data_IF_805182482140
#
_entry.id   IF_805182482140
#
_cell.length_a   1.000
_cell.length_b   1.000
_cell.length_c   1.000
_cell.angle_alpha   90.00
_cell.angle_beta   90.00
_cell.angle_gamma   90.00
#
_symmetry.space_group_name_H-M   'P 1'
#
loop_
_entity.id
_entity.type
_entity.pdbx_description
1 polymer ?
#
# COMPACT_ATOMS: atom_id res chain seq x y z
N UNK A 1 -8.53 -21.57 12.86
CA UNK A 1 -7.87 -21.15 11.47
C UNK A 1 -8.82 -20.34 10.72
N UNK A 2 -8.82 -18.88 10.46
CA UNK A 2 -9.89 -18.16 9.60
C UNK A 2 -9.37 -17.71 8.49
N UNK A 3 -10.70 -17.34 7.28
CA UNK A 3 -10.09 -16.95 6.08
C UNK A 3 -10.38 -15.33 6.15
N UNK A 4 -10.96 -14.86 6.91
CA UNK A 4 -10.75 -13.54 6.58
C UNK A 4 -9.70 -12.66 6.88
N UNK A 5 -10.24 -11.76 5.95
CA UNK A 5 -8.32 -11.07 5.56
C UNK A 5 -8.40 -9.89 6.85
N UNK A 6 -6.94 -9.68 6.85
CA UNK A 6 -6.76 -9.31 7.87
C UNK A 6 -5.07 -8.42 7.83
N UNK A 7 -5.04 -7.15 8.40
CA UNK A 7 -3.57 -6.19 8.27
C UNK A 7 -2.95 -5.88 9.29
N UNK A 8 -2.01 -5.93 9.10
CA UNK A 8 -1.18 -5.25 10.49
C UNK A 8 -1.47 -4.46 11.10
N UNK A 9 -2.05 -3.62 10.21
CA UNK A 9 -2.46 -2.35 10.96
C UNK A 9 -4.11 -2.22 12.17
N UNK A 10 -4.52 -3.91 11.52
CA UNK A 10 -5.46 -4.27 12.92
C UNK A 10 -5.02 -4.80 14.24
N UNK A 11 -3.92 -4.66 14.56
CA UNK A 11 -3.50 -5.19 15.60
C UNK A 11 -3.61 -4.22 16.70
N UNK A 12 -3.25 -3.59 16.13
CA UNK A 12 -3.37 -1.80 17.13
C UNK A 12 -4.53 -1.70 17.89
N UNK A 13 -5.43 -1.55 16.88
CA UNK A 13 -7.10 -1.78 18.13
C UNK A 13 -7.60 -2.84 18.13
N UNK A 14 -7.03 -3.86 18.09
CA UNK A 14 -7.57 -5.19 18.53
C UNK A 14 -7.02 -5.32 20.19
N UNK A 15 -5.27 -4.69 20.08
CA UNK A 15 -5.26 -4.78 21.61
C UNK A 15 -5.49 -3.73 22.45
N UNK A 16 -6.13 -2.24 21.94
CA UNK A 16 -6.99 -1.36 22.28
C UNK A 16 -7.73 -2.10 22.96
N UNK A 17 -8.95 -3.00 22.20
CA UNK A 17 -9.93 -2.92 22.60
C UNK A 17 -9.56 -4.09 23.87
N UNK A 18 -8.51 -5.15 23.53
CA UNK A 18 -8.63 -5.92 24.95
C UNK A 18 -8.17 -5.29 26.16
N UNK A 19 -7.34 -4.10 26.06
CA UNK A 19 -7.66 -3.29 27.17
C UNK A 19 -8.79 -2.19 27.46
N UNK A 20 -9.78 -2.33 26.81
CA UNK A 20 -10.68 -1.32 27.47
C UNK A 20 -10.72 0.11 26.70
N UNK A 21 -9.69 0.11 25.81
CA UNK A 21 -9.55 1.07 25.31
C UNK A 21 -9.84 1.62 24.01
N UNK A 22 -10.47 3.19 23.52
CA UNK A 22 -11.07 3.28 22.68
C UNK A 22 -10.04 3.80 21.63
N UNK A 23 -10.37 3.01 20.43
CA UNK A 23 -9.19 3.59 19.05
C UNK A 23 -9.35 4.85 18.77
N UNK A 24 -8.04 5.68 18.76
CA UNK A 24 -8.16 7.61 18.02
C UNK A 24 -9.24 7.36 16.93
N UNK A 25 -9.52 8.20 16.58
CA UNK A 25 -10.57 8.25 15.47
C UNK A 25 -9.74 8.06 13.91
N UNK A 26 -8.45 8.35 14.02
CA UNK A 26 -7.63 8.46 12.57
C UNK A 26 -7.33 6.79 12.42
N UNK A 27 -7.76 5.81 13.36
CA UNK A 27 -7.33 4.26 12.97
C UNK A 27 -8.42 3.88 12.33
N UNK A 28 -7.36 3.18 11.28
CA UNK A 28 -8.19 2.81 10.02
C UNK A 28 -7.97 1.11 9.98
N UNK A 29 -7.69 0.61 11.07
CA UNK A 29 -7.06 -1.05 11.48
C UNK A 29 -8.97 -1.21 12.52
N UNK A 30 -9.35 -2.59 11.75
CA UNK A 30 -10.12 -2.88 12.14
C UNK A 30 -9.86 -3.81 13.43
N UNK A 31 -10.54 -4.39 14.54
CA UNK A 31 -10.35 -5.01 15.67
C UNK A 31 -10.56 -6.90 15.26
N UNK A 32 -9.38 -7.58 15.46
CA UNK A 32 -9.69 -9.19 15.32
C UNK A 32 -10.60 -9.78 15.99
N UNK A 33 -11.23 -8.97 17.04
CA UNK A 33 -11.42 -9.65 18.36
C UNK A 33 -13.08 -10.77 17.95
N UNK A 34 -14.05 -9.48 17.15
CA UNK A 34 -14.67 -10.46 16.57
C UNK A 34 -14.53 -11.39 15.50
N UNK A 35 -13.15 -11.19 14.73
CA UNK A 35 -12.80 -12.39 13.65
C UNK A 35 -12.78 -13.99 14.29
N UNK A 36 -11.94 -13.41 15.60
CA UNK A 36 -11.69 -14.43 16.49
C UNK A 36 -12.36 -15.55 16.92
N UNK A 37 -13.92 -15.01 17.60
CA UNK A 37 -15.24 -15.43 17.79
C UNK A 37 -15.44 -16.05 16.55
N UNK A 38 -16.32 -15.28 15.39
CA UNK A 38 -16.72 -15.74 14.42
C UNK A 38 -16.12 -15.07 13.20
N UNK A 39 -16.00 -16.19 12.27
CA UNK A 39 -15.20 -15.70 10.81
C UNK A 39 -15.91 -15.26 9.86
N UNK A 40 -16.36 -14.01 10.35
CA UNK A 40 -17.11 -12.46 9.77
C UNK A 40 -15.99 -11.69 8.92
N UNK A 41 -16.04 -11.82 7.92
CA UNK A 41 -14.99 -10.90 7.39
C UNK A 41 -15.46 -9.02 7.41
N UNK A 42 -14.44 -8.37 7.79
CA UNK A 42 -14.60 -7.36 8.13
C UNK A 42 -13.62 -6.49 7.05
N UNK A 43 -13.68 -7.08 6.01
CA UNK A 43 -12.90 -6.11 4.75
C UNK A 43 -12.52 -7.00 3.16
N UNK A 44 -13.42 -6.70 2.26
CA UNK A 44 -13.87 -7.08 1.40
C UNK A 44 -11.94 -7.26 0.16
N UNK A 45 -11.17 -6.69 0.26
CA UNK A 45 -9.74 -6.86 -0.16
C UNK A 45 -9.07 -5.49 0.56
N UNK A 46 -7.46 -6.27 0.52
CA UNK A 46 -6.08 -5.05 1.24
C UNK A 46 -5.21 -4.94 0.11
N UNK A 47 -5.07 -3.81 0.51
CA UNK A 47 -3.76 -3.59 -0.71
C UNK A 47 -2.57 -3.77 0.31
N UNK A 48 -1.55 -3.61 -0.27
CA UNK A 48 -0.09 -4.30 0.26
C UNK A 48 1.06 -4.10 -0.66
N UNK A 49 2.22 -3.65 -0.50
CA UNK A 49 3.15 -3.65 -1.25
C UNK A 49 4.16 -2.87 -0.57
N UNK A 50 5.43 -2.48 -1.29
CA UNK A 50 6.87 -2.18 -1.02
C UNK A 50 6.83 -0.73 -1.67
N UNK A 51 7.83 0.37 -0.93
CA UNK A 51 7.48 1.74 -1.77
C UNK A 51 8.22 1.43 -2.93
N UNK A 52 7.79 2.21 -4.07
CA UNK A 52 8.22 2.51 -5.55
C UNK A 52 8.14 0.91 -6.07
N UNK A 53 7.98 0.37 -5.53
CA UNK A 53 7.51 -1.19 -5.96
C UNK A 53 6.08 -1.23 -6.73
N UNK A 54 5.37 -2.34 -6.95
CA UNK A 54 3.67 -2.51 -7.60
C UNK A 54 3.28 -2.24 -6.31
N UNK A 55 2.08 -1.51 -6.30
CA UNK A 55 1.00 -1.98 -5.49
C UNK A 55 0.23 -2.93 -6.11
N UNK A 56 -0.24 -4.19 -4.70
CA UNK A 56 -0.51 -5.36 -4.88
C UNK A 56 -2.26 -5.12 -4.15
N UNK A 57 -2.84 -5.68 -4.58
CA UNK A 57 -4.41 -6.14 -4.18
C UNK A 57 -4.28 -7.76 -3.81
N UNK A 58 -5.29 -8.29 -2.66
CA UNK A 58 -5.77 -9.40 -3.04
C UNK A 58 -6.92 -8.63 -2.37
N UNK A 59 -8.10 -10.11 -2.21
CA UNK A 59 -9.66 -10.46 -2.03
C UNK A 59 -9.42 -11.60 -0.82
N UNK A 60 -8.61 -12.24 -1.04
CA UNK A 60 -8.55 -13.69 -0.19
C UNK A 60 -8.13 -14.52 -1.04
N UNK A 61 -8.49 -14.57 -2.02
CA UNK A 61 -8.75 -15.55 -3.53
C UNK A 61 -7.41 -15.55 -4.07
N UNK A 62 -8.05 -14.14 -5.23
CA UNK A 62 -6.91 -13.68 -6.17
C UNK A 62 -6.42 -12.76 -5.00
N UNK A 63 -5.14 -12.86 -6.15
CA UNK A 63 -4.01 -11.19 -5.78
C UNK A 63 -3.50 -10.86 -6.94
N UNK A 64 -3.31 -9.62 -7.20
CA UNK A 64 -2.93 -8.68 -8.34
C UNK A 64 -2.02 -7.50 -8.13
N UNK A 65 -1.21 -7.96 -8.64
CA UNK A 65 0.49 -6.92 -8.67
C UNK A 65 0.19 -5.96 -9.83
N UNK A 66 0.57 -5.01 -9.42
CA UNK A 66 0.40 -3.88 -10.24
C UNK A 66 1.56 -3.23 -10.36
N UNK A 67 2.38 -3.31 -11.35
CA UNK A 67 3.84 -2.42 -11.26
C UNK A 67 3.34 -1.33 -12.52
N UNK A 68 4.59 -0.61 -11.95
CA UNK A 68 4.67 0.84 -12.89
C UNK A 68 5.36 0.46 -14.56
N UNK A 69 4.91 1.06 -15.56
CA UNK A 69 5.19 0.57 -17.16
C UNK A 69 6.28 0.33 -17.44
N UNK A 70 7.16 1.89 -16.16
CA UNK A 70 9.01 1.93 -16.36
C UNK A 70 9.03 1.63 -14.89
N UNK A 71 9.79 1.41 -13.97
CA UNK A 71 10.10 0.89 -12.62
C UNK A 71 11.34 2.18 -12.70
N UNK A 72 12.19 2.25 -13.51
CA UNK A 72 13.50 3.44 -13.51
C UNK A 72 12.77 4.98 -13.82
N UNK A 73 11.90 5.22 -14.41
CA UNK A 73 11.07 6.56 -14.72
C UNK A 73 10.39 6.83 -14.17
N UNK A 74 9.37 5.94 -13.18
CA UNK A 74 8.38 6.94 -12.88
C UNK A 74 8.41 7.94 -11.27
N UNK A 75 7.80 8.35 -11.45
CA UNK A 75 7.78 9.30 -10.07
C UNK A 75 6.90 8.64 -9.48
N UNK A 76 7.92 8.99 -8.00
CA UNK A 76 7.77 8.70 -6.63
C UNK A 76 8.25 9.86 -5.66
N UNK A 77 7.33 9.76 -4.53
CA UNK A 77 7.75 10.83 -3.28
C UNK A 77 7.59 10.13 -2.43
N UNK A 78 8.19 10.55 -0.93
CA UNK A 78 8.09 10.08 0.12
C UNK A 78 7.33 11.57 0.96
N UNK A 79 6.10 11.38 1.47
CA UNK A 79 5.34 12.15 2.26
C UNK A 79 5.96 11.63 4.24
N UNK A 80 6.14 12.44 4.67
CA UNK A 80 6.31 11.79 6.07
C UNK A 80 6.15 13.31 7.16
N UNK A 81 6.07 12.95 8.60
CA UNK A 81 6.06 13.84 9.26
C UNK A 81 7.37 13.96 10.07
N UNK A 82 8.58 12.97 10.15
CA UNK A 82 9.64 12.76 10.57
C UNK A 82 10.74 13.21 9.82
N UNK A 83 11.54 14.35 9.82
CA UNK A 83 12.45 14.86 9.18
C UNK A 83 13.90 13.92 8.58
N UNK A 84 13.22 12.77 8.59
CA UNK A 84 14.54 11.27 8.30
C UNK A 84 13.54 9.94 7.41
N UNK A 85 14.48 9.55 6.93
CA UNK A 85 14.16 7.57 7.17
C UNK A 85 14.18 7.38 8.18
N UNK A 86 13.31 6.04 8.03
CA UNK A 86 13.66 5.73 9.57
C UNK A 86 14.33 5.21 9.98
N UNK A 87 15.96 4.52 9.23
CA UNK A 87 16.96 4.49 10.10
C UNK A 87 18.41 5.28 9.58
N UNK A 88 18.08 6.78 8.57
CA UNK A 88 19.40 7.61 8.27
C UNK A 88 18.56 9.00 8.25
N UNK A 89 19.32 9.52 7.78
CA UNK A 89 19.18 11.02 7.48
C UNK A 89 18.38 10.94 6.18
N UNK A 90 18.04 12.52 5.33
CA UNK A 90 18.04 12.47 4.04
C UNK A 90 19.66 12.69 3.82
N UNK A 91 19.37 12.67 2.45
CA UNK A 91 21.08 13.49 1.42
C UNK A 91 20.66 15.16 1.43
N UNK A 92 21.27 15.53 1.22
CA UNK A 92 21.31 16.80 0.91
C UNK A 92 20.51 17.11 -0.90
N UNK A 93 21.01 16.30 -1.66
CA UNK A 93 20.35 16.23 -2.83
C UNK A 93 18.71 15.72 -2.83
N UNK A 94 18.31 14.99 -1.77
CA UNK A 94 17.10 14.80 -1.57
C UNK A 94 16.08 15.91 -0.86
N UNK A 95 17.01 16.80 0.54
CA UNK A 95 16.63 17.80 0.62
C UNK A 95 16.16 19.08 0.01
N UNK A 96 17.49 19.14 -1.36
CA UNK A 96 16.84 20.54 -1.99
C UNK A 96 15.81 20.08 -2.85
N UNK A 97 14.77 18.91 -2.79
CA UNK A 97 13.48 18.18 -3.33
C UNK A 97 12.06 18.90 -2.42
N UNK A 98 12.73 19.18 -1.69
CA UNK A 98 11.91 18.77 -0.17
C UNK A 98 10.41 20.63 0.13
N UNK A 99 9.94 19.59 -0.14
CA UNK A 99 8.65 20.70 0.06
C UNK A 99 7.09 20.79 1.03
N UNK A 100 6.37 21.53 1.49
CA UNK A 100 5.40 21.03 2.20
C UNK A 100 4.23 20.58 0.99
N UNK A 101 3.65 19.32 1.19
CA UNK A 101 2.49 18.66 1.01
C UNK A 101 1.19 18.71 1.77
N UNK A 102 0.09 18.90 1.41
CA UNK A 102 -1.74 19.17 2.05
C UNK A 102 -1.19 17.98 3.02
N UNK A 103 -2.31 18.39 4.37
CA UNK A 103 -2.43 17.13 5.26
C UNK A 103 -3.23 15.97 4.49
N UNK A 104 -2.86 14.83 5.08
CA UNK A 104 -3.61 13.88 4.77
C UNK A 104 -4.64 13.16 6.08
N UNK A 105 -5.36 12.56 5.78
CA UNK A 105 -7.11 12.49 6.45
C UNK A 105 -6.35 12.51 8.20
N UNK A 106 -4.55 11.06 8.56
CA UNK A 106 -4.62 10.82 9.09
C UNK A 106 -3.12 11.86 10.09
N UNK A 107 -3.12 12.94 9.59
CA UNK A 107 -1.97 13.83 9.67
C UNK A 107 -2.91 14.78 10.55
N UNK A 108 -3.94 14.88 10.97
CA UNK A 108 -4.63 15.97 11.82
C UNK A 108 -4.07 17.10 11.69
N UNK A 109 -4.62 17.67 10.30
CA UNK A 109 -4.49 18.71 9.54
C UNK A 109 -2.70 19.64 9.37
N UNK A 110 -2.15 18.51 9.53
CA UNK A 110 -0.88 18.78 10.14
C UNK A 110 -0.19 18.97 8.28
N UNK A 111 0.38 19.44 7.77
CA UNK A 111 1.10 19.75 6.45
C UNK A 111 2.39 18.14 6.41
N UNK A 112 2.39 17.67 5.13
CA UNK A 112 3.72 16.59 5.52
C UNK A 112 5.01 17.21 4.71
N UNK A 113 5.91 16.71 4.85
CA UNK A 113 6.99 16.99 3.75
C UNK A 113 7.02 15.86 3.65
N UNK A 114 6.79 16.83 1.87
CA UNK A 114 7.23 15.34 0.52
C UNK A 114 8.52 16.36 0.00
N UNK A 115 9.23 14.64 -0.46
CA UNK A 115 10.29 14.50 -0.59
C UNK A 115 10.52 13.83 -1.89
N UNK A 116 10.82 14.34 -3.75
CA UNK A 116 11.07 13.64 -4.41
C UNK A 116 12.23 12.53 -4.13
N UNK A 117 11.76 11.10 -4.67
CA UNK A 117 12.65 9.46 -4.45
C UNK A 117 12.61 9.79 -5.78
N UNK A 118 13.99 8.94 -6.39
CA UNK A 118 14.28 8.45 -7.57
C UNK A 118 15.47 7.32 -7.45
N UNK A 119 15.99 6.73 -8.50
CA UNK A 119 16.60 5.74 -8.46
C UNK A 119 18.17 5.55 -7.44
N UNK A 120 18.48 6.84 -7.42
CA UNK A 120 19.86 7.15 -6.29
C UNK A 120 19.25 7.15 -5.21
N UNK A 121 17.77 7.20 -4.82
CA UNK A 121 17.52 7.34 -2.95
C UNK A 121 18.08 6.44 -2.36
N UNK A 122 18.78 6.51 -1.00
CA UNK A 122 19.27 5.45 -0.36
C UNK A 122 18.00 4.22 -0.53
N UNK A 123 16.89 4.64 0.09
CA UNK A 123 15.83 3.18 -0.19
C UNK A 123 15.95 2.60 -0.93
N UNK A 124 15.56 3.16 -2.54
CA UNK A 124 15.81 2.89 -3.65
C UNK A 124 17.16 1.96 -3.85
N UNK A 125 18.36 2.59 -3.89
CA UNK A 125 19.48 1.37 -3.52
C UNK A 125 19.36 0.11 -2.46
N UNK A 126 18.74 0.12 -1.34
CA UNK A 126 18.89 -0.45 -0.25
C UNK A 126 17.82 -1.51 -1.00
N UNK A 127 16.98 -1.34 -1.52
CA UNK A 127 15.88 -2.28 -1.69
C UNK A 127 16.14 -2.75 -2.86
N UNK A 128 17.01 -2.11 -4.00
CA UNK A 128 18.04 -2.73 -5.08
C UNK A 128 17.43 -3.49 -6.02
N UNK A 129 17.77 -2.82 -7.40
CA UNK A 129 17.21 -3.51 -8.35
C UNK A 129 17.27 -5.17 -8.35
N UNK A 130 17.48 -5.74 -7.00
CA UNK A 130 17.55 -7.50 -7.24
C UNK A 130 16.00 -7.56 -7.18
N UNK A 131 15.64 -6.67 -6.42
CA UNK A 131 14.02 -7.30 -6.08
C UNK A 131 12.86 -6.80 -7.43
N UNK A 132 13.64 -6.29 -8.51
CA UNK A 132 12.50 -5.58 -9.57
C UNK A 132 13.35 -6.68 -10.83
N UNK A 133 13.35 -8.00 -10.76
CA UNK A 133 13.77 -9.18 -11.80
C UNK A 133 12.53 -9.47 -12.61
N UNK A 134 11.82 -9.55 -12.07
CA UNK A 134 9.85 -9.81 -12.11
C UNK A 134 8.60 -8.59 -12.30
N UNK A 135 9.30 -7.61 -13.10
CA UNK A 135 8.12 -6.67 -12.53
C UNK A 135 7.21 -6.34 -13.51
N UNK A 136 6.50 -7.85 -14.20
CA UNK A 136 5.18 -7.65 -15.04
C UNK A 136 3.74 -7.33 -14.53
N UNK A 137 2.79 -6.90 -14.47
CA UNK A 137 1.58 -6.94 -14.10
C UNK A 137 1.04 -8.21 -14.28
N UNK A 138 0.68 -9.09 -12.85
CA UNK A 138 0.04 -10.35 -13.26
C UNK A 138 -0.91 -10.38 -12.10
N UNK A 139 -1.81 -11.76 -12.13
CA UNK A 139 -2.68 -12.12 -11.62
C UNK A 139 -2.49 -13.25 -10.97
N UNK A 140 -3.34 -13.73 -9.58
CA UNK A 140 -2.92 -15.46 -9.29
C UNK A 140 -4.09 -15.91 -8.61
N UNK A 141 -4.47 -16.74 -8.70
CA UNK A 141 -5.71 -17.71 -7.83
C UNK A 141 -4.74 -18.05 -6.71
N UNK A 142 -4.36 -17.60 -5.49
CA UNK A 142 -3.44 -18.24 -4.26
C UNK A 142 -4.47 -19.47 -4.10
N UNK A 143 -5.75 -19.62 -3.39
CA UNK A 143 -6.60 -20.72 -3.73
C UNK A 143 -5.99 -22.24 -4.42
N UNK A 144 -6.26 -21.91 -5.83
CA UNK A 144 -5.57 -22.85 -6.43
C UNK A 144 -4.23 -22.95 -7.06
N UNK A 145 -3.36 -22.10 -6.71
CA UNK A 145 -1.65 -21.97 -6.64
C UNK A 145 -1.23 -21.15 -5.67
N UNK A 146 -1.07 -21.66 -4.38
CA UNK A 146 -0.67 -21.18 -3.44
C UNK A 146 1.22 -20.72 -3.21
N UNK A 147 1.41 -20.86 -4.48
CA UNK A 147 2.90 -20.34 -4.71
C UNK A 147 3.21 -19.65 -5.62
N UNK A 148 2.06 -19.52 -6.27
CA UNK A 148 2.10 -18.27 -7.33
C UNK A 148 3.15 -18.46 -8.73
N UNK A 149 3.20 -19.38 -9.04
CA UNK A 149 3.92 -19.79 -10.02
C UNK A 149 3.39 -20.01 -11.30
N UNK A 150 1.68 -19.71 -11.72
CA UNK A 150 0.80 -20.07 -12.73
C UNK A 150 0.28 -18.44 -12.69
N UNK A 151 0.73 -17.32 -13.35
CA UNK A 151 0.07 -16.37 -13.56
C UNK A 151 -1.61 -16.40 -14.59
N UNK A 152 -2.67 -15.80 -13.55
CA UNK A 152 -4.23 -15.93 -14.01
C UNK A 152 -4.36 -15.18 -15.43
N UNK A 153 -4.77 -15.44 -16.46
CA UNK A 153 -5.04 -14.92 -17.29
C UNK A 153 -7.39 -14.52 -17.23
N UNK A 154 -7.88 -13.42 -16.31
CA UNK A 154 -9.11 -13.37 -16.10
C UNK A 154 -9.01 -11.83 -16.42
N UNK A 155 -9.85 -11.20 -17.45
CA UNK A 155 -9.83 -10.14 -17.57
C UNK A 155 -10.86 -9.57 -16.54
N UNK A 156 -12.12 -10.43 -15.87
CA UNK A 156 -13.27 -9.84 -15.50
C UNK A 156 -12.64 -9.89 -14.05
N UNK A 157 -11.98 -10.47 -13.29
CA UNK A 157 -11.39 -11.14 -11.97
C UNK A 157 -10.39 -10.01 -12.11
N UNK A 158 -9.33 -9.44 -13.07
CA UNK A 158 -8.64 -8.37 -12.86
C UNK A 158 -9.22 -7.15 -12.79
N UNK A 159 -10.32 -6.79 -13.54
CA UNK A 159 -10.91 -5.63 -14.21
C UNK A 159 -11.52 -5.25 -12.52
N UNK A 160 -12.19 -6.36 -11.59
CA UNK A 160 -12.73 -6.55 -10.52
C UNK A 160 -11.91 -6.02 -9.42
N UNK A 161 -10.90 -6.43 -9.62
CA UNK A 161 -10.05 -6.30 -8.33
C UNK A 161 -8.96 -4.57 -8.58
N UNK A 162 -8.64 -4.58 -9.87
CA UNK A 162 -8.51 -3.23 -10.53
C UNK A 162 -9.72 -1.56 -9.66
N UNK A 163 -10.74 -2.05 -9.67
CA UNK A 163 -11.63 -0.85 -9.62
C UNK A 163 -11.51 -1.33 -8.12
N UNK A 164 -11.61 -2.20 -7.29
CA UNK A 164 -11.11 -2.17 -5.74
C UNK A 164 -9.84 -1.54 -4.95
N UNK A 165 -8.68 -1.55 -6.26
CA UNK A 165 -7.51 -1.40 -5.56
C UNK A 165 -7.31 0.64 -5.91
N UNK A 166 -8.80 0.97 -6.95
CA UNK A 166 -8.58 2.13 -6.95
C UNK A 166 -9.19 3.04 -6.19
N UNK A 167 -10.21 2.45 -5.52
CA UNK A 167 -11.57 2.48 -4.38
C UNK A 167 -10.37 2.65 -2.93
N UNK A 168 -9.69 1.64 -2.64
CA UNK A 168 -8.79 1.84 -1.52
C UNK A 168 -7.82 2.60 -1.62
N UNK A 169 -7.16 2.76 -2.76
CA UNK A 169 -6.41 4.05 -3.11
C UNK A 169 -6.49 5.38 -2.66
N UNK A 170 -8.04 5.80 -3.50
CA UNK A 170 -8.73 7.38 -2.80
C UNK A 170 -8.66 7.24 -1.15
N UNK A 171 -9.89 5.96 -1.00
CA UNK A 171 -10.01 6.19 0.69
C UNK A 171 -8.56 6.48 1.29
N UNK A 172 -7.63 5.93 1.14
CA UNK A 172 -6.46 6.33 1.80
C UNK A 172 -5.49 7.41 1.39
N UNK A 173 -6.23 8.21 0.95
CA UNK A 173 -5.64 9.58 0.63
C UNK A 173 -4.24 9.32 -0.53
N UNK A 174 -4.14 8.58 -1.04
CA UNK A 174 -2.93 8.02 -2.40
C UNK A 174 -3.27 9.28 -2.43
N UNK A 175 -1.57 9.95 -2.97
CA UNK A 175 -1.44 11.07 -4.01
C UNK A 175 -1.53 10.64 -5.51
N UNK A 176 -1.82 11.57 -6.38
CA UNK A 176 -1.95 11.86 -7.77
C UNK A 176 -1.25 10.87 -8.63
N UNK A 177 0.20 11.56 -7.87
CA UNK A 177 1.08 10.68 -8.37
C UNK A 177 1.19 8.64 -8.35
N UNK A 178 0.45 8.47 -7.14
CA UNK A 178 0.48 6.97 -6.78
C UNK A 178 -0.27 6.31 -8.12
N UNK A 179 -1.61 7.02 -8.45
CA UNK A 179 -1.77 6.41 -9.68
C UNK A 179 -1.44 6.43 -10.77
N UNK A 180 -0.98 8.10 -11.46
CA UNK A 180 0.05 8.35 -12.35
C UNK A 180 1.05 6.94 -12.67
N UNK A 181 1.19 6.83 -11.98
CA UNK A 181 2.54 5.88 -12.29
C UNK A 181 2.09 4.07 -12.54
N UNK A 182 0.89 3.89 -12.40
CA UNK A 182 0.62 2.61 -12.31
C UNK A 182 0.07 2.69 -13.91
N UNK A 183 -0.43 3.76 -14.42
CA UNK A 183 -1.00 4.02 -15.31
C UNK A 183 -2.83 3.93 -15.08
N UNK A 184 -2.97 4.47 -13.59
CA UNK A 184 -4.45 4.28 -13.17
C UNK A 184 -5.08 5.64 -13.32
N UNK A 185 -6.31 6.33 -12.76
CA UNK A 185 -6.49 7.48 -12.57
C UNK A 185 -7.59 7.14 -11.52
N UNK A 186 -8.29 8.19 -10.70
CA UNK A 186 -9.00 8.42 -9.66
C UNK A 186 -10.27 8.46 -10.08
N UNK A 187 -11.28 8.14 -9.48
CA UNK A 187 -12.42 8.13 -9.79
C UNK A 187 -13.27 9.75 -9.37
N UNK A 188 -13.70 10.25 -10.05
CA UNK A 188 -14.62 11.21 -9.91
C UNK A 188 -15.57 11.28 -9.51
#
# INVERSE_FOLDING_TARGET
RRQSLSQTIDLMPTILEVFGVEPPSEVEGKSLLSLMAIDNPNRKAGLYGVWASATNITDGRYTYFRYPEDMHEQQINQYTLMPTHITSFFTHDELKTASLAPPFNFTKGLPVLKISGNAKSPMYRKMGMRFFQDTETVLFDTKMDPEQLNPLNNDQVESKLLAQMIDLMQVNDAPLEAFVRLGLEPKN
#
